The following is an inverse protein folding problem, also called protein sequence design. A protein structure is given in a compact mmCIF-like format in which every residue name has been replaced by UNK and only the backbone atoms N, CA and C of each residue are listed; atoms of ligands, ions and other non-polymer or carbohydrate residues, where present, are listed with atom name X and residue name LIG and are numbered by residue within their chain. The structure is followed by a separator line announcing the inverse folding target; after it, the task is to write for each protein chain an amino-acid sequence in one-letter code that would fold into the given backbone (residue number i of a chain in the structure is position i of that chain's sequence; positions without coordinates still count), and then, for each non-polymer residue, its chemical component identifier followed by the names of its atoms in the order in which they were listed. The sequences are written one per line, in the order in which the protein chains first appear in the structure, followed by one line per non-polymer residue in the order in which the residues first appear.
data_IF_644859917531
#
_entry.id   IF_644859917531
#
_cell.length_a   1.000
_cell.length_b   1.000
_cell.length_c   1.000
_cell.angle_alpha   90.00
_cell.angle_beta   90.00
_cell.angle_gamma   90.00
#
_symmetry.space_group_name_H-M   'P 1'
#
loop_
_entity.id
_entity.type
_entity.pdbx_description
1 polymer ?
#
# COMPACT_ATOMS: atom_id res chain seq x y z
N UNK A 1 -6.78 8.97 -13.22
CA UNK A 1 -6.06 7.79 -13.26
C UNK A 1 -5.51 6.76 -12.21
N UNK A 2 -6.40 5.48 -12.64
CA UNK A 2 -6.08 4.13 -11.66
C UNK A 2 -5.15 4.19 -10.52
N UNK A 3 -5.09 4.49 -9.16
CA UNK A 3 -4.80 3.80 -8.27
C UNK A 3 -4.74 1.97 -8.45
N UNK A 4 -5.36 1.71 -8.89
CA UNK A 4 -5.64 0.38 -8.95
C UNK A 4 -4.81 -0.53 -9.88
N UNK A 5 -4.03 -0.16 -10.99
CA UNK A 5 -3.23 -0.67 -11.96
C UNK A 5 -1.41 -0.05 -11.14
N UNK A 6 -1.63 0.67 -10.37
CA UNK A 6 0.02 0.61 -9.87
C UNK A 6 -0.39 -0.43 -8.49
N UNK A 7 -1.20 -0.90 -7.90
CA UNK A 7 -0.99 -2.34 -7.13
C UNK A 7 -0.50 -3.41 -7.65
N UNK A 8 -1.25 -3.67 -8.75
CA UNK A 8 -1.24 -4.65 -9.29
C UNK A 8 0.74 -5.34 -10.04
N UNK A 9 0.38 -3.80 -10.19
CA UNK A 9 2.11 -3.52 -10.68
C UNK A 9 3.43 -3.99 -9.56
N UNK A 10 2.64 -3.55 -8.45
CA UNK A 10 3.45 -3.68 -7.18
C UNK A 10 3.65 -5.25 -6.68
N UNK A 11 2.75 -6.00 -6.69
CA UNK A 11 2.43 -7.14 -6.47
C UNK A 11 3.01 -8.32 -7.72
N UNK A 12 2.99 -7.91 -8.66
CA UNK A 12 4.08 -7.96 -9.65
C UNK A 12 5.56 -8.15 -9.09
N UNK A 13 6.07 -7.00 -8.97
CA UNK A 13 7.09 -6.88 -8.60
C UNK A 13 7.34 -7.19 -7.31
N UNK A 14 7.09 -7.83 -6.61
CA UNK A 14 7.30 -8.42 -4.90
C UNK A 14 6.94 -10.15 -5.65
N UNK A 15 6.26 -10.52 -6.31
CA UNK A 15 6.31 -11.88 -6.94
C UNK A 15 7.40 -12.27 -7.57
N UNK A 16 8.02 -11.31 -8.69
CA UNK A 16 9.36 -11.73 -8.73
C UNK A 16 10.67 -11.74 -7.99
N UNK A 17 10.53 -10.50 -7.01
CA UNK A 17 11.44 -10.66 -5.87
C UNK A 17 11.24 -11.89 -5.17
N UNK A 18 10.52 -12.32 -5.22
CA UNK A 18 10.60 -14.01 -4.22
C UNK A 18 10.41 -15.30 -5.00
N UNK A 19 10.36 -15.23 -6.24
CA UNK A 19 10.28 -16.14 -6.96
C UNK A 19 11.90 -16.26 -7.83
N UNK A 20 12.90 -14.88 -7.71
CA UNK A 20 14.39 -14.93 -7.85
C UNK A 20 15.22 -15.03 -6.24
N UNK A 21 14.04 -14.98 -5.17
CA UNK A 21 15.01 -15.24 -3.65
C UNK A 21 14.51 -16.96 -3.79
N UNK A 22 13.53 -17.74 -4.60
CA UNK A 22 13.51 -18.74 -4.48
C UNK A 22 14.39 -19.83 -5.59
N UNK A 23 15.34 -18.90 -6.51
CA UNK A 23 16.10 -19.60 -7.28
C UNK A 23 17.36 -18.68 -6.92
N UNK A 24 17.89 -18.51 -5.53
CA UNK A 24 19.42 -18.77 -4.67
C UNK A 24 20.25 -17.16 -5.26
N UNK A 25 18.90 -16.49 -5.76
CA UNK A 25 19.66 -14.99 -6.26
C UNK A 25 19.91 -14.15 -4.89
N UNK A 26 20.85 -13.66 -4.59
CA UNK A 26 21.40 -12.44 -3.50
C UNK A 26 20.36 -11.02 -3.85
N UNK A 27 20.50 -10.63 -2.56
CA UNK A 27 19.65 -9.17 -2.58
C UNK A 27 20.00 -8.31 -3.73
N UNK A 28 21.21 -8.47 -3.66
CA UNK A 28 21.63 -7.59 -4.76
C UNK A 28 21.85 -7.67 -6.46
N UNK A 29 22.02 -8.85 -6.30
CA UNK A 29 21.50 -9.45 -7.71
C UNK A 29 19.94 -9.14 -8.17
N UNK A 30 18.91 -9.37 -7.34
CA UNK A 30 17.99 -9.64 -7.68
C UNK A 30 17.19 -7.62 -7.39
N UNK A 31 17.51 -6.92 -7.14
CA UNK A 31 18.17 -5.54 -6.79
C UNK A 31 18.47 -4.89 -8.50
N UNK A 32 19.37 -5.32 -8.57
CA UNK A 32 20.00 -5.19 -9.71
C UNK A 32 18.89 -5.59 -11.10
N UNK A 33 18.93 -6.73 -11.28
CA UNK A 33 17.82 -7.23 -12.41
C UNK A 33 16.60 -6.95 -12.83
N UNK A 34 15.77 -6.41 -11.12
CA UNK A 34 14.39 -5.66 -11.01
C UNK A 34 14.51 -4.14 -11.00
N UNK A 35 15.68 -3.63 -11.05
CA UNK A 35 16.18 -2.15 -10.89
C UNK A 35 14.92 -1.87 -9.47
N UNK A 36 15.24 -2.27 -8.83
CA UNK A 36 14.46 -1.86 -7.18
C UNK A 36 15.51 -1.76 -6.23
N UNK A 37 15.63 -1.07 -5.29
CA UNK A 37 16.62 -1.07 -3.98
C UNK A 37 16.62 -2.53 -3.13
N UNK A 38 18.09 -2.65 -2.47
CA UNK A 38 18.24 -4.09 -1.63
C UNK A 38 17.48 -4.30 -0.67
N UNK A 39 17.09 -2.86 0.09
CA UNK A 39 16.39 -3.25 0.70
C UNK A 39 14.52 -3.59 0.98
N UNK A 40 14.12 -3.51 -0.67
CA UNK A 40 13.17 -3.66 -1.01
C UNK A 40 13.17 -5.13 -1.20
N UNK A 41 14.30 -5.89 -1.81
CA UNK A 41 14.05 -7.41 -1.99
C UNK A 41 14.92 -8.31 -0.28
N UNK A 42 14.88 -7.52 0.35
CA UNK A 42 15.22 -8.17 2.16
C UNK A 42 14.04 -7.96 2.57
N UNK A 43 13.52 -6.99 2.48
CA UNK A 43 11.74 -7.07 3.38
C UNK A 43 11.11 -7.71 2.39
N UNK A 44 10.75 -8.36 0.89
CA UNK A 44 9.91 -8.72 0.79
C UNK A 44 10.39 -10.15 0.69
N UNK A 45 11.41 -10.92 1.00
CA UNK A 45 12.14 -12.09 1.35
C UNK A 45 12.06 -12.20 2.29
N UNK A 46 12.48 -11.11 4.06
CA UNK A 46 12.09 -11.97 5.01
C UNK A 46 10.40 -11.68 5.07
N UNK A 47 9.75 -11.40 4.85
CA UNK A 47 8.05 -11.02 4.87
C UNK A 47 7.57 -12.50 4.25
N UNK A 48 8.58 -12.74 3.24
CA UNK A 48 7.55 -14.41 2.77
C UNK A 48 8.25 -15.49 3.87
N UNK A 49 9.16 -15.27 4.04
CA UNK A 49 9.64 -16.33 4.88
C UNK A 49 8.95 -16.23 6.64
N UNK A 50 8.34 -15.69 6.77
CA UNK A 50 7.85 -15.05 7.98
C UNK A 50 5.89 -15.57 7.55
N UNK A 51 6.00 -15.91 6.66
CA UNK A 51 4.17 -16.16 6.20
C UNK A 51 4.61 -17.41 5.60
N UNK A 52 5.61 -18.16 5.18
CA UNK A 52 5.77 -19.71 5.00
C UNK A 52 4.88 -20.78 5.59
N UNK A 53 5.31 -20.43 7.23
CA UNK A 53 4.16 -21.19 8.11
C UNK A 53 2.79 -21.29 8.10
N UNK A 54 2.41 -19.89 7.57
CA UNK A 54 0.68 -20.41 7.41
C UNK A 54 -0.08 -20.81 6.69
N UNK A 55 -1.22 -21.44 6.58
CA UNK A 55 -1.91 -22.22 5.44
C UNK A 55 -2.71 -21.76 4.41
N UNK A 56 -2.63 -22.04 3.41
CA UNK A 56 -3.08 -21.63 2.41
C UNK A 56 -4.99 -21.16 2.15
N UNK A 57 -5.80 -21.90 3.10
CA UNK A 57 -7.08 -21.54 3.67
C UNK A 57 -6.53 -19.82 4.36
N UNK A 58 -6.09 -19.88 5.41
CA UNK A 58 -5.66 -19.28 6.06
C UNK A 58 -5.35 -17.41 5.39
N UNK A 59 -4.64 -17.64 4.37
CA UNK A 59 -3.54 -16.70 3.54
C UNK A 59 -3.32 -16.82 1.95
N UNK A 60 -3.97 -16.74 1.22
CA UNK A 60 -3.52 -16.85 -0.18
C UNK A 60 -2.57 -16.05 -0.49
N UNK A 61 -1.99 -16.97 -1.66
CA UNK A 61 -0.65 -15.55 -2.18
C UNK A 61 -0.67 -14.03 -2.54
N UNK A 62 -1.77 -13.75 -3.17
CA UNK A 62 -2.25 -12.44 -3.08
C UNK A 62 -2.61 -11.94 -2.21
N UNK A 63 -2.70 -12.53 -1.10
CA UNK A 63 -2.74 -11.50 0.39
C UNK A 63 -1.69 -11.43 0.78
N UNK A 64 -0.30 -12.54 0.70
CA UNK A 64 0.59 -12.42 1.20
C UNK A 64 1.50 -11.65 0.96
N UNK A 65 1.65 -11.49 -0.64
CA UNK A 65 1.76 -10.37 -1.47
C UNK A 65 1.46 -8.70 -1.59
N UNK A 66 0.38 -8.48 -0.68
CA UNK A 66 -0.15 -7.57 -0.61
C UNK A 66 0.43 -6.34 0.49
N UNK A 67 0.70 -5.04 0.55
CA UNK A 67 1.13 -4.41 1.39
C UNK A 67 0.71 -4.40 2.57
N UNK A 68 1.44 -4.83 3.79
CA UNK A 68 0.80 -4.64 5.25
C UNK A 68 -0.26 -3.57 4.96
N UNK A 69 -1.35 -3.46 6.30
CA UNK A 69 -2.13 -2.38 6.25
C UNK A 69 -1.16 -1.38 6.60
N UNK A 70 -1.08 -0.20 6.21
CA UNK A 70 -0.64 0.82 6.32
C UNK A 70 -0.91 1.57 7.95
N UNK A 71 -0.02 1.34 8.92
CA UNK A 71 -0.43 1.73 10.56
C UNK A 71 -0.52 3.28 10.20
N UNK A 72 -1.84 3.64 9.74
CA UNK A 72 -2.22 5.07 9.80
C UNK A 72 -1.99 5.88 11.31
N UNK A 73 -1.29 7.21 10.99
CA UNK A 73 -1.22 7.68 11.89
C UNK A 73 -2.10 8.39 12.36
N UNK A 74 -2.14 7.82 13.89
CA UNK A 74 -3.76 8.17 14.45
C UNK A 74 -4.45 9.43 14.16
N UNK A 75 -5.65 9.54 13.57
CA UNK A 75 -6.06 10.87 13.08
C UNK A 75 -5.99 12.12 13.79
N UNK A 76 -4.92 13.03 13.81
CA UNK A 76 -4.97 14.26 14.49
C UNK A 76 -6.13 15.61 14.37
N UNK A 77 -6.83 15.18 13.43
CA UNK A 77 -8.29 15.77 13.27
C UNK A 77 -9.15 14.71 13.91
N UNK A 78 -10.07 14.88 14.88
CA UNK A 78 -10.98 14.32 15.19
C UNK A 78 -12.39 14.20 13.96
N UNK A 79 -13.02 13.49 14.08
CA UNK A 79 -14.84 13.33 13.55
C UNK A 79 -15.63 14.36 13.22
N UNK A 80 -15.42 14.96 14.76
CA UNK A 80 -16.25 16.40 14.61
C UNK A 80 -15.22 17.63 13.96
N UNK A 81 -14.14 17.42 14.17
CA UNK A 81 -13.58 19.05 13.11
C UNK A 81 -13.67 18.68 12.03
N UNK A 82 -13.89 17.53 11.59
CA UNK A 82 -14.21 16.84 10.13
C UNK A 82 -15.28 17.46 9.78
N UNK A 83 -16.41 17.46 10.68
CA UNK A 83 -17.98 17.90 10.23
C UNK A 83 -17.92 19.20 10.14
N UNK A 84 -17.18 20.01 11.63
CA UNK A 84 -17.49 21.75 11.41
C UNK A 84 -16.45 21.75 9.98
N UNK A 85 -15.33 21.04 9.49
CA UNK A 85 -14.67 22.10 8.64
C UNK A 85 -16.14 21.42 7.14
N UNK A 86 -16.23 20.30 7.01
CA UNK A 86 -17.75 20.34 6.15
C UNK A 86 -18.86 21.19 6.14
N UNK A 87 -19.23 21.41 7.17
CA UNK A 87 -20.39 22.11 7.18
C UNK A 87 -20.25 23.81 7.30
N UNK A 88 -18.63 24.38 7.62
CA UNK A 88 -18.35 25.63 7.32
C UNK A 88 -18.17 25.80 5.48
N UNK A 89 -17.96 24.92 4.93
CA UNK A 89 -17.58 24.42 3.37
C UNK A 89 -19.41 25.03 2.89
N UNK A 90 -20.11 23.72 3.33
CA UNK A 90 -21.62 23.62 2.78
C UNK A 90 -21.86 25.20 3.31
N UNK A 91 -21.69 25.98 4.37
CA UNK A 91 -22.42 27.28 4.55
C UNK A 91 -21.98 28.46 3.61
N UNK A 92 -20.91 28.22 3.44
CA UNK A 92 -20.26 29.14 2.44
C UNK A 92 -20.01 29.04 1.11
N UNK A 93 -21.00 27.55 0.42
CA UNK A 93 -21.32 27.27 -1.10
C UNK A 93 -22.70 28.12 -1.10
N UNK A 94 -23.57 27.87 0.19
CA UNK A 94 -24.87 28.12 0.20
C UNK A 94 -24.64 30.25 0.15
N UNK A 95 -24.05 30.88 0.77
CA UNK A 95 -23.75 31.63 1.37
C UNK A 95 -23.55 32.66 -0.06
N UNK A 96 -22.66 31.99 -0.66
CA UNK A 96 -21.80 32.51 -1.98
C UNK A 96 -23.11 32.47 -3.04
N UNK A 97 -23.82 31.55 -2.89
CA UNK A 97 -25.22 31.03 -3.90
C UNK A 97 -26.19 32.25 -3.62
N UNK A 98 -26.28 32.24 -2.71
CA UNK A 98 -27.49 33.59 -1.93
C UNK A 98 -27.16 34.89 -2.32
N UNK A 99 -25.86 35.37 -2.33
CA UNK A 99 -25.09 36.67 -2.04
C UNK A 99 -24.80 37.05 -4.29
N UNK A 100 -24.67 36.32 -4.95
CA UNK A 100 -24.70 35.69 -6.30
C UNK A 100 -25.61 35.67 -7.35
N UNK A 101 -26.67 35.19 -6.73
CA UNK A 101 -27.75 34.59 -7.93
C UNK A 101 -29.12 35.69 -7.59
#
# INVERSE_FOLDING_TARGET
MSRRHRSEQQQALRARIVLAAAQDYTNAQIARQLATHVDTARLWRDRWVSLQGMDEDTLSVAERLRDAPRPGTPPRITAEQCCQIAALRALALFFWKSLFG
#
